data_IF_484666185858
#
_entry.id   IF_484666185858
#
_cell.length_a   1.000
_cell.length_b   1.000
_cell.length_c   1.000
_cell.angle_alpha   90.00
_cell.angle_beta   90.00
_cell.angle_gamma   90.00
#
_symmetry.space_group_name_H-M   'P 1'
#
loop_
_entity.id
_entity.type
_entity.pdbx_description
1 polymer ?
#
# COMPACT_ATOMS: atom_id res chain seq x y z
N UNK A 1 11.37 15.36 8.02
CA UNK A 1 11.74 14.08 8.32
C UNK A 1 10.38 13.32 7.21
N UNK A 2 10.64 12.02 6.32
CA UNK A 2 9.63 11.87 5.93
C UNK A 2 8.89 10.71 6.77
N UNK A 3 7.47 10.43 6.70
CA UNK A 3 6.73 9.38 7.20
C UNK A 3 6.65 8.13 6.85
N UNK A 4 6.81 7.05 7.33
CA UNK A 4 6.88 5.96 7.49
C UNK A 4 5.63 5.29 7.63
N UNK A 5 5.01 4.46 6.60
CA UNK A 5 3.75 4.06 6.90
C UNK A 5 4.01 2.00 6.33
N UNK A 6 3.62 1.75 7.67
CA UNK A 6 3.87 0.31 7.34
C UNK A 6 2.48 -0.03 6.45
N UNK A 7 2.34 -1.44 5.61
CA UNK A 7 1.23 -1.44 4.79
C UNK A 7 1.36 -3.11 5.03
N UNK A 8 0.15 -3.18 5.53
CA UNK A 8 -0.13 -5.27 5.59
C UNK A 8 -0.61 -5.74 4.73
N UNK A 9 -0.24 -6.29 3.89
CA UNK A 9 -0.95 -7.78 2.96
C UNK A 9 -1.23 -8.88 3.05
N UNK A 10 -2.66 -9.23 2.74
CA UNK A 10 -2.90 -10.54 3.12
C UNK A 10 -2.73 -11.44 1.80
N UNK A 11 -2.17 -11.01 0.83
CA UNK A 11 -1.87 -12.15 -0.52
C UNK A 11 -2.07 -11.27 -1.85
N UNK A 12 -2.55 -11.71 -2.98
CA UNK A 12 -2.21 -11.23 -4.20
C UNK A 12 -3.98 -11.96 -5.02
N UNK A 13 -4.55 -10.45 -4.53
CA UNK A 13 -5.78 -11.13 -5.94
C UNK A 13 -7.33 -10.82 -4.23
N UNK A 14 -8.22 -10.62 -4.96
CA UNK A 14 -9.79 -10.21 -4.21
C UNK A 14 -10.36 -11.68 -3.30
N UNK A 15 -9.90 -12.72 -4.40
CA UNK A 15 -10.81 -13.74 -3.71
C UNK A 15 -9.56 -14.77 -3.07
N UNK A 16 -8.10 -14.23 -2.69
CA UNK A 16 -7.15 -15.32 -1.79
C UNK A 16 -6.39 -13.85 -1.00
N UNK A 17 -6.38 -12.88 -1.02
CA UNK A 17 -5.57 -11.85 -0.34
C UNK A 17 -6.11 -10.38 -0.24
N UNK A 18 -5.08 -9.25 -0.53
CA UNK A 18 -4.97 -8.22 -1.05
C UNK A 18 -6.03 -7.85 -2.38
N UNK A 19 -7.01 -7.04 -2.78
CA UNK A 19 -7.54 -6.01 -4.07
C UNK A 19 -6.84 -5.32 -4.30
N UNK A 20 -6.22 -5.96 -5.63
CA UNK A 20 -4.95 -4.92 -6.30
C UNK A 20 -4.74 -3.91 -6.39
N UNK A 21 -6.64 -3.26 -6.80
CA UNK A 21 -6.94 -1.86 -7.07
C UNK A 21 -6.51 -1.22 -5.66
N UNK A 22 -7.01 -1.47 -4.61
CA UNK A 22 -7.07 -1.06 -3.52
C UNK A 22 -5.66 -0.57 -3.32
N UNK A 23 -4.79 -2.04 -3.20
CA UNK A 23 -3.04 -1.88 -2.73
C UNK A 23 -2.57 -0.80 -3.46
N UNK A 24 -2.96 -0.72 -4.57
CA UNK A 24 -2.04 0.21 -5.83
C UNK A 24 -2.15 1.22 -5.54
N UNK A 25 -3.11 1.85 -5.09
CA UNK A 25 -3.94 3.09 -4.91
C UNK A 25 -3.54 3.53 -3.46
N UNK A 26 -3.07 2.79 -2.61
CA UNK A 26 -2.73 3.01 -1.50
C UNK A 26 -1.00 3.21 -1.66
N UNK A 27 -0.66 2.60 -1.91
CA UNK A 27 0.56 2.90 -2.37
C UNK A 27 0.75 4.05 -3.28
N UNK A 28 0.34 4.44 -4.20
CA UNK A 28 0.41 5.36 -5.07
C UNK A 28 -0.01 6.79 -4.09
N UNK A 29 -0.94 6.44 -3.11
CA UNK A 29 -1.61 7.82 -2.41
C UNK A 29 -0.36 8.37 -1.62
N UNK A 30 -0.01 7.32 -0.99
CA UNK A 30 1.88 7.39 -0.11
C UNK A 30 2.85 8.08 -0.89
N UNK A 31 3.30 7.28 -1.62
CA UNK A 31 4.06 7.89 -2.84
C UNK A 31 3.81 9.50 -3.01
N UNK A 32 2.47 10.10 -3.48
CA UNK A 32 2.41 11.15 -4.18
C UNK A 32 2.39 12.06 -3.26
N UNK A 33 1.86 11.78 -1.57
CA UNK A 33 2.16 12.74 -0.55
C UNK A 33 3.54 13.05 0.15
N UNK A 34 4.77 12.47 -0.37
CA UNK A 34 6.02 11.94 -0.28
C UNK A 34 5.95 11.38 0.92
N UNK A 35 5.60 10.52 1.51
CA UNK A 35 5.60 9.64 2.53
C UNK A 35 6.29 8.31 2.42
N UNK A 36 6.78 7.10 3.09
CA UNK A 36 7.48 6.39 2.43
C UNK A 36 6.64 4.88 3.24
N UNK A 37 6.66 3.98 1.92
CA UNK A 37 5.89 2.51 2.93
C UNK A 37 6.61 1.46 2.83
N UNK A 38 6.51 0.61 3.51
CA UNK A 38 6.90 -1.06 3.65
C UNK A 38 6.21 -2.05 3.61
N UNK A 39 6.03 -2.88 2.78
CA UNK A 39 5.09 -3.92 2.76
C UNK A 39 5.51 -4.69 3.83
#
# INVERSE_FOLDING_TARGET
MKKKIAVVLSGCGVYDGTEIHEATLTLLAIAQNGALYQC
#
